data_IF_939660553583
#
_entry.id   IF_939660553583
#
_cell.length_a   1.000
_cell.length_b   1.000
_cell.length_c   1.000
_cell.angle_alpha   90.00
_cell.angle_beta   90.00
_cell.angle_gamma   90.00
#
_symmetry.space_group_name_H-M   'P 1'
#
loop_
_entity.id
_entity.type
_entity.pdbx_description
1 polymer ?
#
# COMPACT_ATOMS: atom_id res chain seq x y z
N UNK A 1 -37.87 2.22 0.60
CA UNK A 1 -36.44 1.69 1.04
C UNK A 1 -35.72 2.64 0.51
N UNK A 2 -34.74 3.86 1.68
CA UNK A 2 -33.80 5.03 1.38
C UNK A 2 -32.74 4.51 1.73
N UNK A 3 -31.87 3.82 1.63
CA UNK A 3 -30.62 3.47 2.63
C UNK A 3 -29.73 2.30 1.82
N UNK A 4 -29.33 2.48 0.65
CA UNK A 4 -28.28 2.54 -0.32
C UNK A 4 -27.41 3.77 -0.42
N UNK A 5 -26.16 3.94 0.78
CA UNK A 5 -25.19 4.08 0.61
C UNK A 5 -24.30 3.36 0.06
N UNK A 6 -23.42 3.37 -1.29
CA UNK A 6 -22.42 2.68 -1.66
C UNK A 6 -21.30 3.17 -1.64
N UNK A 7 -19.99 2.61 -0.72
CA UNK A 7 -18.54 3.53 -0.27
C UNK A 7 -17.62 2.79 -0.71
N UNK A 8 -16.79 2.89 -1.57
CA UNK A 8 -15.95 2.68 -2.72
C UNK A 8 -14.47 2.90 -1.86
N UNK A 9 -13.28 1.91 -0.92
CA UNK A 9 -12.37 2.48 -0.69
C UNK A 9 -11.57 2.07 -1.62
N UNK A 10 -10.74 2.57 -1.73
CA UNK A 10 -9.12 2.57 -3.32
C UNK A 10 -8.22 1.35 -2.45
N UNK A 11 -8.74 1.74 -0.89
CA UNK A 11 -7.10 0.59 -0.04
C UNK A 11 -8.04 -1.02 0.46
N UNK A 12 -8.66 -1.37 -0.49
CA UNK A 12 -9.46 -2.39 -0.32
C UNK A 12 -8.61 -3.47 -0.97
N UNK A 13 -8.22 -4.43 0.03
CA UNK A 13 -7.30 -5.87 0.08
C UNK A 13 -7.45 -6.33 -1.11
N UNK A 14 -8.42 -6.18 -2.16
CA UNK A 14 -9.10 -7.01 -3.36
C UNK A 14 -8.78 -6.41 -4.72
N UNK A 15 -7.92 -4.53 -4.37
CA UNK A 15 -7.52 -4.49 -5.58
C UNK A 15 -6.27 -3.73 -4.75
N UNK A 16 -5.84 -3.10 -4.30
CA UNK A 16 -4.87 -2.22 -3.67
C UNK A 16 -3.57 -2.90 -3.90
N UNK A 17 -3.44 -4.38 -4.32
CA UNK A 17 -2.18 -4.89 -5.01
C UNK A 17 -1.54 -5.07 -6.33
N UNK A 18 -2.57 -4.37 -7.08
CA UNK A 18 -2.65 -3.86 -8.23
C UNK A 18 -1.75 -3.11 -9.09
N UNK A 19 -0.81 -3.69 -9.81
CA UNK A 19 0.65 -2.77 -10.15
C UNK A 19 0.12 -1.99 -10.90
N UNK A 20 0.66 -0.92 -11.08
CA UNK A 20 0.57 0.39 -11.90
C UNK A 20 -0.13 -0.18 -13.50
N UNK A 21 -1.24 0.12 -13.71
CA UNK A 21 -1.98 -0.04 -14.91
C UNK A 21 -2.50 -1.66 -15.34
N UNK A 22 -2.35 -2.19 -13.99
CA UNK A 22 -3.24 -3.55 -13.82
C UNK A 22 -4.69 -3.14 -14.00
N UNK A 23 -5.72 -4.36 -14.02
CA UNK A 23 -7.14 -3.78 -13.84
C UNK A 23 -7.55 -4.52 -13.27
N UNK A 24 -9.18 -4.63 -12.52
CA UNK A 24 -9.67 -5.83 -12.06
C UNK A 24 -11.13 -5.25 -12.58
N UNK A 25 -12.06 -5.68 -12.45
CA UNK A 25 -13.25 -5.50 -12.65
C UNK A 25 -14.15 -6.01 -11.12
N UNK A 26 -14.84 -4.26 -10.41
CA UNK A 26 -15.76 -4.73 -9.31
C UNK A 26 -17.03 -4.37 -9.61
N UNK A 27 -18.08 -5.98 -9.58
CA UNK A 27 -19.45 -5.63 -10.54
C UNK A 27 -20.30 -5.38 -8.97
N UNK A 28 -21.21 -4.59 -9.29
CA UNK A 28 -22.43 -4.04 -7.88
C UNK A 28 -23.91 -4.48 -8.78
N UNK A 29 -24.79 -5.15 -8.14
CA UNK A 29 -25.43 -5.61 -8.54
C UNK A 29 -26.65 -4.76 -7.69
N UNK A 30 -27.56 -4.09 -9.06
CA UNK A 30 -28.79 -3.31 -8.30
C UNK A 30 -29.92 -3.77 -8.15
N UNK A 31 -30.69 -3.91 -7.64
CA UNK A 31 -31.97 -4.31 -7.51
C UNK A 31 -32.93 -3.34 -7.49
N UNK A 32 -34.11 -3.35 -8.09
CA UNK A 32 -34.98 -1.88 -7.98
C UNK A 32 -36.36 -2.89 -7.58
N UNK A 33 -37.49 -2.31 -6.75
CA UNK A 33 -38.49 -3.10 -6.58
C UNK A 33 -39.69 -1.96 -6.56
N UNK A 34 -40.68 -2.16 -7.82
CA UNK A 34 -41.89 -1.35 -7.76
C UNK A 34 -43.13 -1.16 -6.65
N UNK A 35 -43.02 -2.04 -5.17
CA UNK A 35 -43.50 -1.75 -4.16
C UNK A 35 -44.89 -2.54 -4.74
N UNK A 36 -44.85 -3.39 -5.96
CA UNK A 36 -46.43 -3.99 -6.11
C UNK A 36 -45.74 -5.54 -6.61
N UNK A 37 -44.93 -5.80 -6.52
CA UNK A 37 -44.07 -7.43 -6.14
C UNK A 37 -43.79 -7.35 -7.24
N UNK A 38 -42.89 -6.61 -8.54
CA UNK A 38 -42.02 -6.39 -9.56
C UNK A 38 -40.90 -6.28 -8.79
N UNK A 39 -39.74 -6.79 -9.25
CA UNK A 39 -38.38 -6.50 -9.30
C UNK A 39 -37.81 -6.30 -10.58
N UNK A 40 -36.47 -5.70 -10.54
CA UNK A 40 -36.01 -5.47 -11.79
C UNK A 40 -34.21 -5.62 -11.12
N UNK A 41 -33.41 -6.32 -12.05
CA UNK A 41 -31.84 -5.92 -11.31
C UNK A 41 -31.12 -5.73 -12.58
N UNK A 42 -30.48 -4.70 -12.30
CA UNK A 42 -28.79 -4.52 -12.90
C UNK A 42 -27.47 -4.68 -12.32
N UNK A 43 -26.81 -5.26 -13.28
CA UNK A 43 -25.38 -5.21 -12.71
C UNK A 43 -24.36 -4.19 -13.44
N UNK A 44 -23.74 -3.16 -12.25
CA UNK A 44 -22.66 -2.11 -12.64
C UNK A 44 -21.14 -2.71 -12.90
N UNK A 45 -21.07 -2.79 -13.73
CA UNK A 45 -18.86 -3.17 -13.52
C UNK A 45 -18.50 -1.63 -13.24
N UNK A 46 -17.22 -1.79 -12.76
CA UNK A 46 -16.46 -1.00 -11.83
C UNK A 46 -15.31 -1.48 -12.59
N UNK A 47 -14.68 -0.87 -13.27
CA UNK A 47 -13.25 -1.27 -13.87
C UNK A 47 -11.97 -0.60 -12.83
N UNK A 48 -11.74 -1.13 -11.85
CA UNK A 48 -10.31 -0.35 -11.24
C UNK A 48 -8.97 -0.42 -12.15
N UNK A 49 -8.33 0.21 -12.19
CA UNK A 49 -6.77 0.56 -12.45
C UNK A 49 -6.31 0.90 -11.38
N UNK A 50 -4.83 -0.10 -11.10
CA UNK A 50 -4.30 -0.28 -10.30
C UNK A 50 -2.98 1.12 -10.56
N UNK A 51 -2.24 1.75 -9.64
CA UNK A 51 -1.11 2.61 -9.12
C UNK A 51 -0.08 2.08 -8.73
N UNK A 52 1.38 2.86 -9.17
CA UNK A 52 2.39 2.50 -7.86
C UNK A 52 1.86 3.17 -6.52
N UNK A 53 1.85 2.47 -5.71
CA UNK A 53 1.95 2.89 -4.42
C UNK A 53 3.58 3.05 -3.99
N UNK A 54 3.81 3.39 -2.67
CA UNK A 54 5.19 3.99 -1.84
C UNK A 54 5.26 2.70 -1.45
N UNK A 55 6.53 2.32 -1.31
CA UNK A 55 6.91 1.90 -0.07
C UNK A 55 7.12 2.01 1.36
N UNK A 56 6.34 1.01 2.25
CA UNK A 56 6.42 1.47 3.41
C UNK A 56 7.26 0.73 4.36
N UNK A 57 8.43 1.83 5.14
CA UNK A 57 9.38 1.06 5.93
C UNK A 57 8.87 -0.01 7.28
N UNK A 58 9.52 -0.62 7.84
CA UNK A 58 9.24 -1.24 9.09
C UNK A 58 9.60 -0.61 10.07
N UNK A 59 9.08 -0.72 11.42
CA UNK A 59 9.23 0.43 12.70
C UNK A 59 10.78 -0.32 12.51
N UNK A 60 12.09 0.84 12.76
CA UNK A 60 13.49 0.45 12.94
C UNK A 60 13.81 0.24 14.87
N UNK A 61 14.40 -0.73 14.93
CA UNK A 61 14.98 -0.18 16.17
C UNK A 61 16.20 0.94 16.44
N UNK A 62 16.04 1.25 17.43
CA UNK A 62 17.33 2.45 18.04
C UNK A 62 18.50 1.82 18.46
N UNK A 63 19.37 2.16 17.83
CA UNK A 63 20.92 1.42 18.66
C UNK A 63 21.76 2.31 19.09
N UNK A 64 22.36 2.84 20.32
CA UNK A 64 22.81 3.26 20.83
C UNK A 64 24.32 3.20 20.66
N UNK A 65 25.84 3.24 20.03
CA UNK A 65 26.47 3.02 19.83
C UNK A 65 27.60 3.82 20.99
N UNK A 66 28.61 3.13 21.53
CA UNK A 66 29.88 3.92 22.26
C UNK A 66 30.94 3.94 21.35
N UNK A 67 31.94 4.98 21.74
CA UNK A 67 33.41 4.97 21.12
C UNK A 67 33.81 3.61 21.62
N UNK A 68 34.71 2.44 21.34
CA UNK A 68 34.90 1.25 21.27
C UNK A 68 34.27 0.70 21.82
N UNK A 69 33.06 0.58 22.10
CA UNK A 69 32.10 -0.66 21.87
C UNK A 69 31.68 -1.67 21.44
N UNK A 70 30.98 -2.45 21.57
CA UNK A 70 30.80 -3.79 20.63
C UNK A 70 30.04 -2.96 19.39
N UNK A 71 29.92 -3.99 18.20
CA UNK A 71 29.61 -3.85 16.67
C UNK A 71 28.16 -3.88 17.15
N UNK A 72 27.18 -2.94 16.31
CA UNK A 72 25.96 -2.60 16.32
C UNK A 72 25.68 -3.53 15.20
N UNK A 73 25.07 -4.55 14.84
CA UNK A 73 23.90 -5.18 13.61
C UNK A 73 22.64 -5.03 13.72
N UNK A 74 21.89 -4.80 12.64
CA UNK A 74 20.54 -4.45 12.08
C UNK A 74 20.17 -4.50 11.02
N UNK A 75 18.71 -5.21 10.18
CA UNK A 75 18.43 -5.11 9.54
C UNK A 75 17.33 -4.33 9.09
N UNK A 76 17.46 -3.40 7.64
CA UNK A 76 16.34 -2.83 7.42
C UNK A 76 15.24 -3.55 6.25
N UNK A 77 14.11 -3.39 6.81
CA UNK A 77 13.21 -4.03 5.67
C UNK A 77 12.17 -3.22 5.37
N UNK A 78 11.33 -2.91 3.95
CA UNK A 78 10.14 -2.35 3.61
C UNK A 78 9.47 -3.74 3.12
N UNK A 79 7.98 -3.07 2.47
CA UNK A 79 7.21 -3.95 2.11
C UNK A 79 6.70 -2.88 0.88
N UNK A 80 6.05 -3.17 -0.17
CA UNK A 80 5.40 -2.64 -0.96
C UNK A 80 4.21 -3.92 -1.24
N UNK A 81 3.23 -2.80 -1.37
CA UNK A 81 1.49 -3.50 -1.64
C UNK A 81 1.55 -4.00 -2.83
N UNK A 82 2.22 -3.49 -4.10
CA UNK A 82 2.07 -3.65 -4.97
C UNK A 82 2.65 -5.05 -5.83
N UNK A 83 2.19 -5.89 -6.29
CA UNK A 83 2.69 -7.20 -6.46
C UNK A 83 3.89 -7.50 -7.52
N UNK A 84 4.19 -6.66 -8.38
CA UNK A 84 5.18 -6.63 -9.18
C UNK A 84 5.70 -5.28 -9.59
N UNK A 85 6.12 -4.46 -8.74
CA UNK A 85 6.59 -2.89 -8.83
C UNK A 85 8.16 -3.29 -8.47
N UNK A 86 9.15 -3.22 -8.94
CA UNK A 86 10.49 -2.76 -8.50
C UNK A 86 11.07 -3.36 -7.86
N UNK A 87 12.30 -3.03 -7.27
CA UNK A 87 13.20 -3.23 -6.46
C UNK A 87 13.36 -2.60 -5.17
N UNK A 88 13.31 -2.82 -3.88
CA UNK A 88 13.20 -2.20 -2.46
C UNK A 88 15.03 -1.59 -3.32
N UNK A 89 15.33 -0.19 -3.09
CA UNK A 89 16.33 0.24 -2.86
C UNK A 89 16.73 0.87 -1.55
N UNK A 90 17.80 0.92 -0.73
CA UNK A 90 18.30 1.23 0.37
C UNK A 90 19.49 2.11 0.64
N UNK A 91 18.98 3.55 1.59
CA UNK A 91 20.37 4.29 1.47
C UNK A 91 20.22 5.02 2.95
N UNK A 92 21.50 5.73 3.48
CA UNK A 92 21.81 6.22 4.29
C UNK A 92 21.25 7.53 4.37
N UNK A 93 20.47 8.23 4.94
CA UNK A 93 20.43 9.95 5.00
C UNK A 93 20.27 10.46 6.19
N UNK A 94 20.98 11.47 6.58
CA UNK A 94 21.21 12.68 7.43
C UNK A 94 19.99 13.15 7.88
N UNK A 95 20.04 13.99 9.02
CA UNK A 95 19.00 14.28 9.61
C UNK A 95 17.60 15.24 8.94
N UNK A 96 18.27 16.14 8.13
CA UNK A 96 17.64 17.16 6.97
C UNK A 96 17.20 16.17 5.87
N UNK A 97 17.30 14.69 5.55
CA UNK A 97 17.09 13.57 4.24
C UNK A 97 17.77 14.10 3.29
N UNK A 98 19.33 14.52 3.36
CA UNK A 98 20.01 14.28 2.51
C UNK A 98 20.82 12.79 3.05
N UNK A 99 21.51 12.48 1.19
CA UNK A 99 22.27 11.52 1.35
C UNK A 99 23.50 11.19 2.07
N UNK A 100 23.55 10.64 2.86
CA UNK A 100 24.75 10.51 3.79
C UNK A 100 25.28 9.58 3.75
N UNK A 101 26.23 9.24 4.52
CA UNK A 101 27.31 7.90 4.54
C UNK A 101 27.43 7.87 6.13
N UNK A 102 27.78 6.26 5.93
CA UNK A 102 28.10 5.76 7.23
C UNK A 102 29.54 6.33 8.10
N UNK A 103 28.96 6.80 9.28
CA UNK A 103 29.92 7.41 10.22
C UNK A 103 31.24 6.84 10.30
N UNK A 104 32.25 7.37 10.12
CA UNK A 104 34.35 6.56 10.07
C UNK A 104 34.10 5.56 11.09
N UNK A 105 34.59 4.18 10.43
CA UNK A 105 34.84 3.13 11.63
C UNK A 105 33.04 2.17 11.66
N UNK A 106 32.43 2.61 11.03
CA UNK A 106 31.05 1.60 10.55
C UNK A 106 30.82 1.53 9.04
N UNK A 107 30.62 0.11 9.17
CA UNK A 107 30.36 -0.52 7.38
C UNK A 107 29.18 -1.46 7.96
#
# INVERSE_FOLDING_TARGET
MTGNAWTFDPKDAAYDSLAVGETTDVEVTVQVADGQGGTDTQTITITVTGTNDAPVAAADVEAGATEGGDVISGTVTATDVDTAQGDLTYSLVDANGDAASAPAGFT
#
